data_IF_508730276328
#
_entry.id   IF_508730276328
#
_cell.length_a   1.000
_cell.length_b   1.000
_cell.length_c   1.000
_cell.angle_alpha   90.00
_cell.angle_beta   90.00
_cell.angle_gamma   90.00
#
_symmetry.space_group_name_H-M   'P 1'
#
loop_
_entity.id
_entity.type
_entity.pdbx_description
1 polymer ?
#
# COMPACT_ATOMS: atom_id res chain seq x y z
N UNK A 1 14.53 -18.54 -1.89
CA UNK A 1 14.56 -17.13 -1.15
C UNK A 1 14.57 -16.15 -2.03
N UNK A 2 15.82 -16.06 -2.52
CA UNK A 2 16.50 -14.90 -2.80
C UNK A 2 16.01 -14.38 -4.28
N UNK A 3 15.55 -15.63 -4.84
CA UNK A 3 15.04 -15.01 -6.51
C UNK A 3 13.35 -14.44 -6.21
N UNK A 4 13.08 -14.77 -4.72
CA UNK A 4 11.75 -14.66 -4.90
C UNK A 4 11.64 -13.03 -4.19
N UNK A 5 12.51 -12.55 -3.09
CA UNK A 5 12.53 -11.66 -2.77
C UNK A 5 12.77 -10.33 -3.21
N UNK A 6 13.87 -10.84 -4.51
CA UNK A 6 14.54 -10.15 -5.50
C UNK A 6 13.26 -9.74 -6.96
N UNK A 7 11.97 -10.79 -6.58
CA UNK A 7 10.89 -10.57 -7.25
C UNK A 7 10.04 -9.55 -6.87
N UNK A 8 9.83 -9.51 -5.24
CA UNK A 8 8.75 -9.00 -4.31
C UNK A 8 9.67 -7.34 -4.41
N UNK A 9 10.74 -7.13 -4.64
CA UNK A 9 11.78 -5.94 -4.62
C UNK A 9 11.54 -5.46 -5.86
N UNK A 10 11.50 -5.63 -7.07
CA UNK A 10 11.84 -5.50 -8.77
C UNK A 10 10.69 -5.70 -9.38
N UNK A 11 9.73 -6.38 -9.43
CA UNK A 11 8.24 -6.63 -9.95
C UNK A 11 7.74 -5.74 -9.30
N UNK A 12 7.41 -6.59 -7.73
CA UNK A 12 5.93 -5.72 -7.33
C UNK A 12 6.20 -4.53 -6.92
N UNK A 13 7.68 -4.28 -6.05
CA UNK A 13 8.06 -2.69 -5.99
C UNK A 13 7.99 -2.14 -6.98
N UNK A 14 8.05 -2.29 -8.07
CA UNK A 14 8.33 -1.77 -9.61
C UNK A 14 6.66 -1.17 -9.88
N UNK A 15 5.85 -1.91 -9.68
CA UNK A 15 4.18 -1.62 -10.31
C UNK A 15 4.07 -0.83 -8.95
N UNK A 16 4.19 -1.25 -8.01
CA UNK A 16 3.52 -0.36 -6.65
C UNK A 16 4.15 0.87 -6.22
N UNK A 17 5.20 1.60 -7.29
CA UNK A 17 5.63 2.72 -7.69
C UNK A 17 5.77 3.49 -9.16
N UNK A 18 5.25 2.32 -9.92
CA UNK A 18 4.56 2.87 -10.80
C UNK A 18 3.14 3.93 -11.19
N UNK A 19 2.46 2.99 -10.14
CA UNK A 19 0.90 3.87 -9.84
C UNK A 19 0.99 5.30 -9.49
N UNK A 20 1.70 5.18 -8.89
CA UNK A 20 2.28 6.86 -8.92
C UNK A 20 3.04 7.57 -9.18
N UNK A 21 4.01 7.00 -10.23
CA UNK A 21 5.19 7.25 -11.01
C UNK A 21 4.48 7.03 -12.35
N UNK A 22 3.88 7.49 -13.24
CA UNK A 22 3.16 6.53 -14.55
C UNK A 22 4.16 6.58 -15.80
N UNK A 23 5.10 7.41 -15.55
CA UNK A 23 6.56 7.81 -16.53
C UNK A 23 7.60 7.00 -16.26
N UNK A 24 7.28 6.01 -14.95
CA UNK A 24 8.73 5.12 -14.29
C UNK A 24 8.94 4.28 -15.07
N UNK A 25 9.98 4.12 -16.02
CA UNK A 25 10.66 3.03 -16.26
C UNK A 25 11.20 1.99 -15.43
N UNK A 26 10.95 0.43 -16.11
CA UNK A 26 11.59 -0.45 -14.62
C UNK A 26 13.11 -0.53 -14.59
N UNK A 27 13.90 0.24 -15.36
CA UNK A 27 15.34 0.42 -15.73
C UNK A 27 15.61 1.39 -14.55
N UNK A 28 15.35 2.53 -14.77
CA UNK A 28 15.12 3.95 -13.23
C UNK A 28 14.26 3.10 -12.15
N UNK A 29 13.61 2.47 -11.86
CA UNK A 29 13.65 1.94 -10.68
C UNK A 29 14.34 1.05 -10.10
N UNK A 30 15.13 -0.02 -11.07
CA UNK A 30 15.85 -0.52 -10.36
C UNK A 30 17.36 0.13 -9.84
N UNK A 31 17.61 1.35 -10.79
CA UNK A 31 18.59 1.92 -10.68
C UNK A 31 18.18 2.56 -9.28
N UNK A 32 17.41 3.39 -9.04
CA UNK A 32 17.38 4.24 -7.98
C UNK A 32 17.27 3.31 -7.01
N UNK A 33 16.72 2.13 -6.74
CA UNK A 33 16.22 1.14 -5.52
C UNK A 33 17.55 0.84 -5.48
N UNK A 34 18.43 0.52 -6.11
CA UNK A 34 19.69 -0.28 -5.27
C UNK A 34 21.17 0.96 -5.57
N UNK A 35 20.60 2.62 -5.69
CA UNK A 35 21.30 3.40 -5.59
C UNK A 35 21.57 3.18 -4.12
N UNK A 36 22.89 4.01 -3.56
CA UNK A 36 23.55 4.23 -2.11
C UNK A 36 23.28 5.64 -2.00
N UNK A 37 22.96 6.41 -0.90
CA UNK A 37 22.14 7.30 -0.47
C UNK A 37 23.14 8.38 -0.27
N UNK A 38 24.26 7.60 0.05
CA UNK A 38 25.84 8.88 0.62
C UNK A 38 26.10 9.46 -0.78
N UNK A 39 25.69 8.77 -1.81
CA UNK A 39 25.98 9.47 -3.61
C UNK A 39 25.18 10.62 -4.33
N UNK A 40 23.96 10.87 -3.21
CA UNK A 40 23.25 11.75 -3.76
C UNK A 40 22.88 13.66 -3.01
N UNK A 41 23.88 14.41 -4.15
CA UNK A 41 24.15 15.93 -3.73
C UNK A 41 23.17 16.83 -2.80
N UNK A 42 21.86 16.13 -2.76
CA UNK A 42 20.69 17.53 -2.47
C UNK A 42 20.57 16.49 -1.05
N UNK A 43 21.26 15.68 0.08
CA UNK A 43 21.41 15.19 1.18
C UNK A 43 22.02 15.94 1.79
N UNK A 44 21.76 16.79 3.10
CA UNK A 44 22.52 16.83 4.37
C UNK A 44 22.34 15.67 5.15
N UNK A 45 24.03 14.93 5.34
CA UNK A 45 23.78 13.41 5.68
C UNK A 45 23.71 14.22 7.63
N UNK A 46 23.62 15.15 7.93
CA UNK A 46 23.39 15.86 9.68
C UNK A 46 22.04 16.07 9.82
N UNK A 47 21.07 16.53 8.67
CA UNK A 47 19.45 16.82 9.25
C UNK A 47 18.14 15.79 8.77
N UNK A 48 18.88 14.82 8.03
CA UNK A 48 17.97 14.20 6.93
C UNK A 48 16.56 15.28 6.15
N UNK A 49 17.08 16.18 5.67
CA UNK A 49 16.49 17.05 5.14
C UNK A 49 16.89 17.62 3.75
N UNK A 50 15.84 18.02 2.90
CA UNK A 50 16.62 18.09 1.53
C UNK A 50 16.90 19.50 1.65
N UNK A 51 18.00 20.15 1.09
CA UNK A 51 18.53 21.20 1.26
C UNK A 51 17.82 22.33 0.27
N UNK A 52 17.26 23.23 0.66
CA UNK A 52 16.24 24.06 -0.08
C UNK A 52 17.04 24.78 -0.88
N UNK A 53 18.18 25.44 -0.79
CA UNK A 53 18.55 26.77 -1.70
C UNK A 53 19.42 25.36 -2.55
N UNK A 54 19.69 24.07 -2.76
CA UNK A 54 20.02 23.49 -3.72
C UNK A 54 19.03 23.66 -4.57
N UNK A 55 17.74 22.72 -4.14
CA UNK A 55 16.60 22.78 -4.75
C UNK A 55 16.23 23.89 -6.19
N UNK A 56 15.81 25.19 -5.07
CA UNK A 56 16.24 26.54 -5.69
C UNK A 56 16.89 26.57 -7.02
N UNK A 57 18.01 26.16 -7.09
CA UNK A 57 18.68 26.12 -8.31
C UNK A 57 18.38 25.24 -9.38
N UNK A 58 17.32 24.14 -9.39
CA UNK A 58 17.25 23.38 -10.30
C UNK A 58 15.57 23.75 -11.29
N UNK A 59 15.65 23.13 -11.86
CA UNK A 59 14.54 22.76 -13.05
C UNK A 59 13.49 22.28 -12.43
N UNK A 60 12.23 22.27 -12.91
CA UNK A 60 10.95 21.77 -12.27
C UNK A 60 11.44 19.49 -12.45
N UNK A 61 11.74 19.37 -14.03
CA UNK A 61 11.99 18.19 -14.78
C UNK A 61 13.41 17.47 -13.44
N UNK A 62 14.32 18.17 -13.14
CA UNK A 62 15.39 17.63 -12.05
C UNK A 62 14.20 17.41 -10.37
N UNK A 63 13.92 18.23 -10.03
CA UNK A 63 12.89 18.32 -9.27
C UNK A 63 11.71 17.21 -8.85
N UNK A 64 11.22 16.77 -10.25
CA UNK A 64 10.20 15.66 -9.76
C UNK A 64 11.10 14.43 -10.41
N UNK A 65 12.09 14.45 -10.70
CA UNK A 65 13.44 13.05 -10.64
C UNK A 65 13.96 13.06 -9.57
N UNK A 66 14.33 13.96 -8.13
CA UNK A 66 14.70 13.83 -7.36
C UNK A 66 13.68 13.29 -6.49
N UNK A 67 12.40 13.97 -6.53
CA UNK A 67 11.25 13.41 -5.63
C UNK A 67 11.08 11.81 -6.56
N UNK A 68 10.88 11.49 -6.78
CA UNK A 68 10.49 10.26 -7.64
C UNK A 68 12.15 8.99 -6.75
N UNK A 69 13.08 9.76 -7.04
CA UNK A 69 14.37 8.68 -6.40
C UNK A 69 14.12 8.46 -4.97
N UNK A 70 13.46 9.74 -3.92
CA UNK A 70 13.24 9.57 -2.92
C UNK A 70 11.81 8.69 -2.45
N UNK A 71 11.15 9.03 -3.08
CA UNK A 71 10.03 7.79 -3.09
C UNK A 71 10.42 6.72 -2.88
N UNK A 72 11.15 6.24 -4.30
CA UNK A 72 11.97 4.58 -4.46
C UNK A 72 12.76 4.46 -3.39
N UNK A 73 13.62 5.29 -2.95
CA UNK A 73 14.64 4.85 -1.63
C UNK A 73 13.77 4.78 -0.14
N UNK A 74 12.88 5.49 -0.07
CA UNK A 74 12.05 5.60 1.72
C UNK A 74 11.16 4.01 1.34
N UNK A 75 10.76 3.89 -0.12
CA UNK A 75 9.89 2.56 -0.49
C UNK A 75 10.67 1.25 -0.21
N UNK A 76 11.85 1.46 -0.67
CA UNK A 76 13.17 0.25 0.18
C UNK A 76 13.45 -0.20 1.35
N UNK A 77 13.47 1.71 2.01
CA UNK A 77 13.57 1.43 3.50
C UNK A 77 12.26 0.68 3.97
N UNK A 78 11.53 0.81 3.90
CA UNK A 78 10.11 0.56 4.03
C UNK A 78 9.66 -1.24 3.90
N UNK A 79 10.61 -1.58 2.49
CA UNK A 79 10.72 -2.80 2.12
C UNK A 79 11.10 -3.37 2.83
N UNK A 80 12.52 -3.56 3.37
CA UNK A 80 13.71 -3.83 4.23
C UNK A 80 13.06 -4.02 5.47
N UNK A 81 12.50 -2.92 6.14
CA UNK A 81 11.43 -3.14 7.47
C UNK A 81 11.00 -4.30 7.64
N UNK A 82 9.89 -4.49 6.37
CA UNK A 82 8.88 -5.25 6.08
C UNK A 82 9.50 -6.74 5.81
N UNK A 83 10.29 -6.78 5.26
CA UNK A 83 11.58 -8.19 4.89
C UNK A 83 11.97 -8.55 6.47
N UNK A 84 12.75 -7.62 7.14
CA UNK A 84 13.48 -7.78 8.38
C UNK A 84 12.38 -8.10 9.54
N UNK A 85 11.17 -7.47 9.75
CA UNK A 85 9.97 -7.75 10.87
C UNK A 85 9.26 -8.85 10.64
N UNK A 86 8.20 -8.17 9.42
CA UNK A 86 7.46 -9.45 9.70
C UNK A 86 7.78 -10.44 8.76
N UNK A 87 9.09 -10.95 7.73
CA UNK A 87 9.16 -11.39 7.26
C UNK A 87 9.73 -12.44 8.01
N UNK A 88 11.17 -12.42 8.37
CA UNK A 88 12.12 -13.13 9.19
C UNK A 88 12.06 -13.36 10.76
N UNK A 89 11.39 -12.15 11.15
CA UNK A 89 10.84 -12.25 12.40
C UNK A 89 10.05 -12.47 13.08
N UNK A 90 8.95 -12.69 11.99
CA UNK A 90 7.62 -13.03 12.48
C UNK A 90 7.17 -12.25 13.44
N UNK A 91 6.73 -11.14 13.59
CA UNK A 91 6.07 -9.85 14.53
C UNK A 91 4.37 -10.06 13.61
N UNK A 92 3.92 -9.82 14.84
CA UNK A 92 2.79 -9.47 14.76
C UNK A 92 2.35 -8.16 14.50
N UNK A 93 1.56 -7.56 13.43
CA UNK A 93 1.46 -6.25 13.02
C UNK A 93 0.11 -5.44 14.08
N UNK A 94 0.61 -4.54 14.21
CA UNK A 94 0.35 -3.52 15.11
C UNK A 94 0.30 -1.58 15.06
N UNK A 95 -0.33 -0.94 15.42
CA UNK A 95 -0.33 0.13 14.80
C UNK A 95 0.89 0.99 15.06
N UNK A 96 1.49 0.63 16.31
CA UNK A 96 3.05 0.88 15.70
C UNK A 96 3.64 0.55 14.57
N UNK A 97 3.77 -0.25 14.62
CA UNK A 97 4.75 -0.73 12.93
C UNK A 97 3.64 -0.20 11.79
N UNK A 98 2.26 0.05 11.50
CA UNK A 98 1.53 0.72 10.68
C UNK A 98 2.34 2.56 10.72
N UNK A 99 2.34 3.02 11.84
CA UNK A 99 2.38 4.11 12.17
C UNK A 99 4.33 4.72 11.35
N UNK A 100 4.97 3.46 11.61
CA UNK A 100 6.56 3.23 11.24
C UNK A 100 6.15 3.02 9.79
N UNK A 101 5.90 2.21 9.18
CA UNK A 101 5.58 1.98 7.65
C UNK A 101 5.42 3.98 7.15
N UNK A 102 4.19 4.56 7.44
CA UNK A 102 3.66 5.11 7.39
C UNK A 102 4.91 5.82 7.22
N UNK A 103 5.66 6.38 8.49
CA UNK A 103 6.83 7.41 8.97
C UNK A 103 8.00 6.90 7.56
N UNK A 104 8.49 5.77 7.36
CA UNK A 104 9.39 5.53 6.72
C UNK A 104 9.51 5.90 5.38
N UNK A 105 8.00 5.56 4.76
CA UNK A 105 7.50 5.93 3.34
C UNK A 105 7.40 7.17 3.10
N UNK A 106 7.10 8.25 3.90
CA UNK A 106 6.94 9.65 3.94
C UNK A 106 8.59 10.52 4.16
N UNK A 107 9.75 9.77 5.09
CA UNK A 107 10.63 10.40 5.71
C UNK A 107 11.50 11.45 4.50
N UNK A 108 11.81 12.51 4.71
CA UNK A 108 12.35 13.68 4.37
C UNK A 108 11.22 14.56 3.29
N UNK A 109 10.03 14.16 3.34
CA UNK A 109 8.75 14.56 2.58
C UNK A 109 8.07 15.69 3.89
N UNK A 110 8.78 16.08 4.81
CA UNK A 110 8.19 17.05 5.58
C UNK A 110 7.79 18.53 5.48
N UNK A 111 6.54 19.07 5.39
CA UNK A 111 5.72 19.61 4.58
C UNK A 111 6.48 21.26 4.48
N UNK A 112 6.84 21.61 5.37
CA UNK A 112 7.32 22.82 5.55
C UNK A 112 8.26 23.80 4.47
N UNK A 113 8.86 22.72 3.86
CA UNK A 113 9.65 23.13 2.59
C UNK A 113 8.94 22.87 1.39
N UNK A 114 8.05 22.08 1.14
CA UNK A 114 7.43 21.59 0.27
C UNK A 114 6.56 22.80 -0.04
N UNK A 115 5.63 23.48 1.24
CA UNK A 115 4.80 24.38 0.63
C UNK A 115 5.02 25.76 0.11
N UNK A 116 6.55 26.04 -0.28
CA UNK A 116 6.79 27.21 -0.84
C UNK A 116 7.51 26.99 -2.73
N UNK A 117 8.34 25.96 -2.47
CA UNK A 117 8.96 25.58 -3.25
C UNK A 117 8.08 24.71 -4.53
N UNK A 118 7.49 23.87 -4.08
CA UNK A 118 6.32 23.08 -4.75
C UNK A 118 4.94 23.97 -5.38
N UNK A 119 4.60 24.97 -4.96
CA UNK A 119 3.55 25.73 -4.95
C UNK A 119 3.71 26.30 -6.53
N UNK A 120 4.74 26.86 -6.76
CA UNK A 120 5.01 27.41 -8.71
C UNK A 120 5.71 26.13 -8.88
N UNK A 121 6.25 25.39 -8.74
CA UNK A 121 6.57 24.14 -10.30
C UNK A 121 5.33 23.65 -10.79
N UNK A 122 5.03 22.69 -9.47
CA UNK A 122 3.64 21.22 -9.74
C UNK A 122 2.37 22.11 -9.90
N UNK A 123 1.89 23.46 -9.61
CA UNK A 123 0.88 24.07 -9.85
C UNK A 123 0.15 23.32 -10.73
N UNK A 124 0.74 23.37 -12.12
CA UNK A 124 0.01 22.92 -13.64
C UNK A 124 -0.39 21.40 -13.28
N UNK A 125 0.34 20.85 -12.60
CA UNK A 125 0.01 19.31 -12.70
C UNK A 125 -0.34 18.59 -11.66
N UNK A 126 -1.16 19.55 -10.50
CA UNK A 126 -1.26 19.32 -9.73
C UNK A 126 -2.81 19.59 -9.19
N UNK A 127 -3.79 18.73 -8.61
CA UNK A 127 -4.81 19.09 -8.37
C UNK A 127 -4.90 18.81 -7.00
N UNK A 128 -5.17 19.77 -6.33
CA UNK A 128 -5.22 19.45 -4.83
C UNK A 128 -5.81 21.09 -4.34
N UNK A 129 -6.81 21.59 -5.03
CA UNK A 129 -7.12 23.49 -5.21
C UNK A 129 -7.35 24.17 -4.00
N UNK A 130 -7.49 23.75 -2.60
CA UNK A 130 -7.70 24.09 -1.35
C UNK A 130 -7.39 24.14 -0.21
N UNK A 131 -5.71 23.62 -0.45
CA UNK A 131 -4.37 23.45 0.69
C UNK A 131 -4.02 24.37 1.65
N UNK A 132 -5.34 24.96 2.30
CA UNK A 132 -4.63 25.70 3.86
C UNK A 132 -4.69 24.46 4.33
N UNK A 133 -3.66 24.63 5.26
CA UNK A 133 -2.85 23.73 6.26
C UNK A 133 -3.58 24.24 7.74
N UNK A 134 -4.68 23.81 8.36
CA UNK A 134 -5.21 24.33 9.18
C UNK A 134 -4.49 23.59 10.60
N UNK A 135 -3.81 22.58 10.75
CA UNK A 135 -3.08 22.14 11.53
C UNK A 135 -1.88 21.25 10.73
N UNK A 136 -0.67 21.18 10.93
CA UNK A 136 0.51 20.02 11.11
C UNK A 136 0.19 19.02 10.96
N UNK A 137 -0.58 18.20 10.18
CA UNK A 137 -0.36 16.34 10.38
C UNK A 137 0.84 16.10 10.48
N UNK A 138 1.00 15.26 11.43
CA UNK A 138 3.05 14.42 11.45
C UNK A 138 2.93 13.57 10.62
N UNK A 139 3.77 13.68 9.76
CA UNK A 139 4.28 12.30 9.44
C UNK A 139 4.59 10.82 10.76
N UNK A 140 4.15 9.95 10.00
CA UNK A 140 3.68 9.21 10.69
C UNK A 140 2.45 8.34 11.91
N UNK A 141 2.00 9.74 11.94
CA UNK A 141 0.95 9.79 12.73
C UNK A 141 -0.24 9.83 12.55
N UNK A 142 -1.59 9.73 12.96
CA UNK A 142 -2.93 9.68 12.30
C UNK A 142 -3.24 11.14 12.46
N UNK A 143 -4.08 11.45 11.35
CA UNK A 143 -4.38 13.28 11.31
C UNK A 143 -5.39 13.26 11.78
N UNK A 144 -5.08 14.56 12.26
CA UNK A 144 -6.32 15.46 13.27
C UNK A 144 -7.11 16.21 12.77
N UNK A 145 -7.28 16.06 11.21
CA UNK A 145 -7.80 16.89 10.79
C UNK A 145 -8.74 16.11 9.78
N UNK A 146 -9.97 16.59 9.17
CA UNK A 146 -10.50 16.09 8.02
C UNK A 146 -9.47 16.25 6.76
N UNK A 147 -10.21 14.77 5.94
CA UNK A 147 -9.56 14.80 4.65
C UNK A 147 -10.55 14.64 3.75
N UNK A 148 -10.71 14.88 3.10
CA UNK A 148 -11.15 15.05 1.37
C UNK A 148 -10.66 15.10 0.03
N UNK A 149 -10.98 14.04 -0.92
CA UNK A 149 -10.34 13.97 -2.36
C UNK A 149 -11.51 14.17 -3.33
N UNK A 150 -11.12 15.07 -4.36
CA UNK A 150 -11.70 14.90 -5.58
C UNK A 150 -11.99 13.80 -6.68
N UNK A 151 -13.23 13.43 -6.45
CA UNK A 151 -13.22 12.42 -7.52
C UNK A 151 -13.56 12.90 -9.52
N UNK A 152 -13.12 11.64 -10.46
CA UNK A 152 -13.47 12.09 -11.14
C UNK A 152 -14.41 13.20 -11.85
N UNK A 153 -15.69 12.85 -11.38
CA UNK A 153 -16.95 13.17 -11.76
C UNK A 153 -17.36 14.62 -10.90
N UNK A 154 -15.99 15.11 -10.33
CA UNK A 154 -16.02 15.91 -9.56
C UNK A 154 -16.71 16.29 -8.03
N UNK A 155 -17.22 15.32 -7.68
CA UNK A 155 -17.68 15.20 -6.44
C UNK A 155 -16.72 15.34 -5.09
N UNK A 156 -17.22 14.95 -4.37
CA UNK A 156 -16.02 14.94 -3.27
C UNK A 156 -16.14 13.60 -2.08
N UNK A 157 -14.89 13.03 -2.27
CA UNK A 157 -14.98 11.93 -1.12
C UNK A 157 -14.42 12.25 -0.19
N UNK A 158 -15.22 12.12 1.24
CA UNK A 158 -14.95 12.72 2.28
C UNK A 158 -14.69 11.30 3.35
N UNK A 159 -13.50 11.27 3.71
CA UNK A 159 -12.94 10.07 4.72
C UNK A 159 -13.40 10.31 5.99
N UNK A 160 -13.37 8.97 6.95
CA UNK A 160 -13.53 9.11 8.51
C UNK A 160 -13.22 10.31 9.06
N UNK A 161 -14.23 10.99 9.97
CA UNK A 161 -13.58 11.71 10.91
C UNK A 161 -12.45 11.12 11.67
N UNK A 162 -11.09 11.89 12.14
CA UNK A 162 -10.16 12.07 12.56
C UNK A 162 -10.85 11.40 14.40
N UNK A 163 -11.74 11.90 14.72
CA UNK A 163 -12.35 11.18 16.23
C UNK A 163 -12.32 9.92 16.30
N UNK A 164 -12.91 9.38 15.06
CA UNK A 164 -12.96 7.83 14.59
C UNK A 164 -11.73 6.92 14.47
N UNK A 165 -11.04 7.39 14.43
CA UNK A 165 -9.68 6.86 13.14
C UNK A 165 -9.10 5.90 14.70
N UNK A 166 -8.55 6.55 15.78
CA UNK A 166 -7.56 5.24 16.43
C UNK A 166 -8.87 4.12 16.84
N UNK A 167 -9.92 4.23 17.40
CA UNK A 167 -10.78 3.43 17.96
C UNK A 167 -10.84 2.27 16.87
N UNK A 168 -11.29 2.72 15.55
CA UNK A 168 -11.40 1.62 13.94
C UNK A 168 -10.16 0.75 13.86
N UNK A 169 -9.01 2.12 14.03
CA UNK A 169 -7.72 1.03 13.60
C UNK A 169 -7.58 -0.09 14.88
N UNK A 170 -7.83 0.01 16.12
CA UNK A 170 -7.73 -1.15 17.11
C UNK A 170 -8.74 -1.68 16.55
N UNK A 171 -10.24 -1.91 16.52
CA UNK A 171 -11.41 -2.58 15.86
C UNK A 171 -10.87 -3.65 14.67
N UNK A 172 -10.11 -3.17 13.97
CA UNK A 172 -9.81 -3.37 12.56
C UNK A 172 -8.58 -4.33 12.69
N UNK A 173 -7.74 -4.27 13.62
CA UNK A 173 -6.53 -5.25 13.88
C UNK A 173 -6.79 -6.01 14.81
N UNK A 174 -7.91 -5.98 15.71
CA UNK A 174 -8.31 -6.50 16.75
C UNK A 174 -9.36 -7.59 16.00
N UNK A 175 -9.96 -7.42 14.88
CA UNK A 175 -10.47 -8.46 14.25
C UNK A 175 -9.75 -9.08 13.02
N UNK A 176 -8.86 -8.66 12.30
CA UNK A 176 -7.72 -9.69 12.00
C UNK A 176 -7.17 -10.46 12.53
N UNK A 177 -6.42 -9.60 13.85
CA UNK A 177 -5.81 -10.57 14.97
C UNK A 177 -6.62 -11.69 15.64
N UNK A 178 -7.83 -11.81 15.58
CA UNK A 178 -8.87 -12.91 16.21
C UNK A 178 -8.95 -14.06 15.21
N UNK A 179 -8.82 -13.68 14.15
CA UNK A 179 -9.36 -14.63 12.49
C UNK A 179 -7.85 -15.37 12.28
N UNK A 180 -6.88 -14.73 12.62
CA UNK A 180 -5.40 -14.90 12.03
C UNK A 180 -4.85 -16.17 13.50
N UNK A 181 -5.02 -15.78 14.80
CA UNK A 181 -4.97 -16.64 15.76
C UNK A 181 -5.34 -17.27 16.30
N UNK A 182 -6.69 -17.50 15.22
CA UNK A 182 -7.58 -18.37 15.97
C UNK A 182 -6.87 -20.13 15.04
N UNK A 183 -6.38 -20.94 16.06
CA UNK A 183 -6.55 -22.57 15.28
C UNK A 183 -7.38 -23.00 14.87
N UNK A 184 -8.44 -22.87 14.66
CA UNK A 184 -9.65 -23.16 13.49
C UNK A 184 -9.55 -22.56 12.38
N UNK A 185 -9.34 -20.84 12.35
CA UNK A 185 -9.78 -20.81 10.84
C UNK A 185 -8.67 -20.96 9.84
N UNK A 186 -9.93 -21.27 8.70
CA UNK A 186 -9.07 -21.56 7.56
C UNK A 186 -7.98 -20.87 7.01
N UNK A 187 -7.59 -21.44 5.57
CA UNK A 187 -6.46 -20.11 4.65
C UNK A 187 -7.48 -19.44 4.21
N UNK A 188 -8.74 -19.34 4.10
CA UNK A 188 -9.08 -18.66 2.72
C UNK A 188 -10.02 -17.50 4.34
N UNK A 189 -10.40 -18.33 5.01
CA UNK A 189 -10.59 -17.04 6.21
C UNK A 189 -9.69 -15.93 6.83
N UNK A 190 -8.43 -16.50 6.63
CA UNK A 190 -7.19 -15.69 6.56
C UNK A 190 -7.17 -14.29 6.18
N UNK A 191 -6.77 -15.11 4.64
CA UNK A 191 -6.77 -14.30 3.23
C UNK A 191 -7.78 -13.24 3.80
N UNK A 192 -9.31 -13.58 3.65
CA UNK A 192 -10.45 -12.80 4.03
C UNK A 192 -10.26 -11.63 4.97
N UNK A 193 -10.02 -12.06 5.94
CA UNK A 193 -9.55 -11.20 7.07
C UNK A 193 -8.26 -10.03 6.47
N UNK A 194 -7.44 -10.42 5.96
CA UNK A 194 -6.12 -9.20 5.40
C UNK A 194 -7.24 -8.47 4.93
N UNK A 195 -8.04 -9.04 3.93
CA UNK A 195 -8.51 -7.81 2.17
C UNK A 195 -9.52 -7.03 3.09
N UNK A 196 -10.00 -7.92 4.09
CA UNK A 196 -11.10 -7.01 4.86
C UNK A 196 -10.77 -5.84 5.58
N UNK A 197 -9.62 -6.30 6.06
CA UNK A 197 -8.57 -5.01 7.51
C UNK A 197 -8.40 -4.06 6.22
N UNK A 198 -7.33 -4.66 4.74
CA UNK A 198 -6.88 -3.77 3.81
C UNK A 198 -8.13 -2.61 3.57
N UNK A 199 -9.64 -2.89 3.06
CA UNK A 199 -10.73 -2.32 2.78
C UNK A 199 -11.08 -1.02 3.74
N UNK A 200 -11.00 -1.65 4.97
CA UNK A 200 -11.28 -0.98 6.17
C UNK A 200 -10.14 0.26 6.49
N UNK A 201 -8.63 -0.21 6.28
CA UNK A 201 -7.98 0.94 6.12
C UNK A 201 -7.77 1.43 5.28
N UNK A 202 -8.29 1.37 3.89
CA UNK A 202 -8.79 2.44 3.09
C UNK A 202 -9.76 3.26 3.48
N UNK A 203 -10.77 2.68 4.13
CA UNK A 203 -12.13 3.45 4.64
C UNK A 203 -11.62 4.63 5.66
N UNK A 204 -11.27 4.11 6.63
CA UNK A 204 -10.54 5.19 7.99
C UNK A 204 -9.81 5.92 7.22
N UNK A 205 -8.62 5.71 6.62
CA UNK A 205 -7.81 6.54 6.18
C UNK A 205 -6.97 7.17 6.86
N UNK A 206 -6.08 6.67 7.76
CA UNK A 206 -5.95 7.01 9.10
C UNK A 206 -4.46 8.34 8.93
N UNK A 207 -4.08 8.16 7.79
CA UNK A 207 -3.10 9.48 7.72
C UNK A 207 -3.26 10.37 6.43
N UNK A 208 -2.22 11.49 7.07
CA UNK A 208 -2.59 12.77 5.75
C UNK A 208 -2.32 12.33 4.50
N UNK A 209 -1.18 11.75 4.09
CA UNK A 209 -0.79 11.30 2.87
C UNK A 209 -0.08 9.60 2.92
N UNK A 210 0.39 9.07 2.10
CA UNK A 210 1.09 7.98 1.82
C UNK A 210 -0.07 6.69 1.88
N UNK A 211 -1.46 6.70 2.35
CA UNK A 211 -2.12 5.47 3.07
C UNK A 211 -2.37 4.85 1.68
N UNK A 212 -2.49 4.81 0.56
CA UNK A 212 -2.40 3.46 -0.74
C UNK A 212 -0.77 3.06 -0.39
N UNK A 213 -0.25 3.68 -0.22
CA UNK A 213 1.28 3.10 -0.35
C UNK A 213 1.22 2.03 1.40
N UNK A 214 0.75 2.73 2.07
CA UNK A 214 1.17 2.02 3.99
C UNK A 214 0.07 0.96 3.58
N UNK A 215 -1.25 1.13 3.12
CA UNK A 215 -2.31 0.02 3.28
C UNK A 215 -1.40 -1.10 2.25
N UNK A 216 -1.27 -0.91 0.85
CA UNK A 216 -0.60 -2.02 0.36
C UNK A 216 0.26 -3.17 0.90
N UNK A 217 1.32 -1.91 1.77
CA UNK A 217 2.60 -2.94 2.27
C UNK A 217 2.40 -3.40 3.52
N UNK A 218 1.14 -3.33 4.32
CA UNK A 218 0.37 -4.10 5.36
C UNK A 218 -0.11 -5.45 5.12
N UNK A 219 -0.79 -4.68 3.69
CA UNK A 219 -1.58 -6.22 2.88
C UNK A 219 -0.43 -7.09 2.76
N UNK A 220 0.94 -6.61 2.15
CA UNK A 220 1.69 -7.40 1.59
C UNK A 220 2.43 -8.57 3.26
N UNK A 221 2.65 -7.30 3.86
CA UNK A 221 2.97 -7.80 5.72
C UNK A 221 1.72 -9.04 6.21
N UNK A 222 1.06 -9.06 5.83
CA UNK A 222 -0.71 -9.93 6.44
C UNK A 222 -0.16 -10.89 5.36
N UNK A 223 -0.07 -11.12 4.05
CA UNK A 223 0.09 -11.92 2.95
C UNK A 223 1.29 -13.02 4.11
N UNK A 224 2.61 -12.40 3.91
CA UNK A 224 3.40 -13.15 4.70
C UNK A 224 3.63 -13.93 5.73
N UNK A 225 2.95 -13.04 6.77
CA UNK A 225 2.09 -14.03 8.25
C UNK A 225 1.63 -15.76 7.94
N UNK A 226 1.08 -15.55 6.17
CA UNK A 226 0.08 -16.79 6.58
C UNK A 226 1.38 -17.65 5.07
N UNK A 227 2.24 -17.32 4.81
CA UNK A 227 2.91 -17.87 4.22
C UNK A 227 2.33 -17.65 2.44
N UNK A 228 1.81 -16.30 2.77
CA UNK A 228 1.23 -16.11 0.92
C UNK A 228 2.05 -15.05 0.52
N UNK A 229 1.86 -15.14 -1.01
CA UNK A 229 3.14 -14.31 -1.74
C UNK A 229 2.04 -12.99 -2.12
N UNK A 230 2.65 -11.55 -1.53
CA UNK A 230 2.58 -10.63 -1.54
C UNK A 230 1.52 -10.39 -2.89
N UNK A 231 0.57 -9.20 -3.16
CA UNK A 231 -0.31 -9.07 -4.26
C UNK A 231 0.45 -8.21 -5.03
N UNK A 232 0.81 -8.76 -6.31
CA UNK A 232 1.22 -7.95 -7.55
C UNK A 232 -0.24 -7.05 -8.25
N UNK A 233 -0.36 -6.12 -8.14
CA UNK A 233 -1.37 -5.31 -8.63
C UNK A 233 -0.72 -4.97 -10.02
N UNK A 234 -0.47 -5.91 -10.92
CA UNK A 234 0.24 -5.45 -12.24
C UNK A 234 -0.55 -4.46 -13.08
N UNK A 235 0.09 -3.53 -13.78
CA UNK A 235 -0.31 -2.50 -15.28
C UNK A 235 -1.47 -2.19 -14.65
N UNK A 236 -1.52 -1.44 -15.69
CA UNK A 236 -2.81 0.21 -15.47
C UNK A 236 -3.89 -0.56 -15.39
N UNK A 237 -4.70 -1.86 -15.83
CA UNK A 237 -5.83 -2.06 -15.90
C UNK A 237 -6.33 -2.53 -14.44
N UNK A 238 -5.43 -3.58 -14.50
CA UNK A 238 -5.72 -3.68 -12.26
C UNK A 238 -5.17 -3.15 -11.41
N UNK A 239 -4.73 -1.95 -11.90
CA UNK A 239 -4.82 -0.85 -10.79
C UNK A 239 -6.06 -0.22 -10.76
N UNK A 240 -7.01 0.44 -12.41
CA UNK A 240 -8.01 1.00 -12.21
C UNK A 240 -9.10 -0.04 -11.63
N UNK A 241 -9.00 -1.15 -12.51
CA UNK A 241 -10.32 -1.96 -11.51
C UNK A 241 -10.26 -2.16 -10.09
N UNK A 242 -9.17 -2.33 -9.37
CA UNK A 242 -8.66 -2.14 -7.72
C UNK A 242 -9.19 -0.49 -7.43
N UNK A 243 -8.60 0.27 -8.05
CA UNK A 243 -9.44 1.51 -7.47
C UNK A 243 -10.78 1.38 -7.94
N UNK A 244 -11.68 1.41 -8.64
CA UNK A 244 -12.57 1.54 -9.14
C UNK A 244 -13.97 0.57 -7.86
N UNK A 245 -13.34 -0.39 -8.03
CA UNK A 245 -14.03 -1.79 -6.56
C UNK A 245 -13.59 -1.48 -5.12
N UNK A 246 -12.78 -0.36 -4.88
CA UNK A 246 -12.25 0.17 -3.64
C UNK A 246 -13.61 1.68 -3.51
N UNK A 247 -13.12 2.22 -4.72
CA UNK A 247 -14.39 3.47 -4.74
C UNK A 247 -15.90 3.47 -4.79
N UNK A 248 -16.21 2.17 -5.09
CA UNK A 248 -17.33 1.57 -5.07
C UNK A 248 -18.05 1.17 -3.53
N UNK A 249 -16.96 0.38 -2.85
CA UNK A 249 -16.99 -0.07 -1.56
C UNK A 249 -16.94 0.95 -0.54
N UNK A 250 -16.40 2.22 -0.85
CA UNK A 250 -16.34 3.10 -0.11
C UNK A 250 -17.94 3.98 -0.23
N UNK A 251 -17.75 4.44 -1.30
CA UNK A 251 -18.72 5.36 -1.89
C UNK A 251 -20.15 5.55 -0.80
N UNK A 252 -20.58 4.04 -0.84
CA UNK A 252 -21.77 3.26 -0.24
C UNK A 252 -21.79 4.13 1.10
N UNK A 253 -20.54 3.88 1.69
CA UNK A 253 -21.08 3.87 3.36
C UNK A 253 -20.84 5.62 3.61
N UNK A 254 -20.01 6.22 2.58
CA UNK A 254 -19.85 7.60 2.47
C UNK A 254 -21.15 8.22 2.27
N UNK A 255 -22.32 7.92 1.18
CA UNK A 255 -23.16 8.90 0.98
C UNK A 255 -23.99 8.25 2.24
N UNK A 256 -23.94 7.69 2.82
CA UNK A 256 -24.66 7.24 4.10
C UNK A 256 -24.23 8.41 5.30
N UNK A 257 -23.07 8.46 5.25
CA UNK A 257 -22.26 9.08 6.44
C UNK A 257 -21.91 8.25 7.38
N UNK A 258 -22.24 7.00 6.97
CA UNK A 258 -22.32 5.28 8.08
C UNK A 258 -20.33 5.29 8.63
N UNK A 259 -19.78 5.56 9.34
CA UNK A 259 -18.37 5.67 10.05
C UNK A 259 -17.86 4.20 10.93
N UNK A 260 -19.25 3.13 10.50
CA UNK A 260 -18.97 1.55 10.50
C UNK A 260 -17.83 1.15 9.97
N UNK A 261 -17.07 -0.04 10.58
CA UNK A 261 -16.41 -0.75 9.49
C UNK A 261 -17.15 -1.45 8.99
N UNK A 262 -16.53 -2.16 7.74
CA UNK A 262 -17.15 -3.37 6.66
C UNK A 262 -16.80 -4.13 7.36
N UNK A 263 -18.24 -5.16 7.50
CA UNK A 263 -17.64 -6.02 8.05
C UNK A 263 -18.12 -7.53 7.43
N UNK A 264 -18.26 -7.12 5.77
CA UNK A 264 -18.14 -8.05 5.15
C UNK A 264 -17.34 -7.22 3.89
N UNK A 265 -16.85 -8.70 2.90
CA UNK A 265 -16.01 -8.15 1.52
C UNK A 265 -16.57 -8.37 0.39
N UNK A 266 -17.23 -7.39 -0.58
CA UNK A 266 -17.89 -7.44 -1.35
C UNK A 266 -17.55 -8.34 -2.24
N UNK A 267 -18.23 -9.07 -2.91
CA UNK A 267 -18.41 -10.23 -3.88
C UNK A 267 -17.11 -9.67 -5.38
N UNK A 268 -17.08 -8.88 -5.85
CA UNK A 268 -16.38 -8.05 -6.68
C UNK A 268 -15.09 -8.40 -6.10
N UNK A 269 -14.68 -7.69 -5.27
CA UNK A 269 -13.39 -7.30 -4.39
C UNK A 269 -12.82 -8.82 -4.25
N UNK A 270 -13.76 -9.48 -3.61
CA UNK A 270 -12.97 -10.88 -3.06
C UNK A 270 -12.59 -11.55 -4.66
N UNK A 271 -13.69 -11.65 -5.42
CA UNK A 271 -12.90 -12.11 -7.12
C UNK A 271 -11.79 -11.58 -7.80
N UNK A 272 -11.87 -10.35 -7.71
CA UNK A 272 -10.58 -9.56 -8.25
C UNK A 272 -9.17 -10.15 -7.11
N UNK A 273 -9.25 -10.01 -5.74
CA UNK A 273 -7.88 -10.73 -5.09
C UNK A 273 -7.70 -12.25 -5.18
N UNK A 274 -8.53 -12.45 -5.51
CA UNK A 274 -8.82 -14.42 -5.87
C UNK A 274 -7.98 -14.93 -7.16
N UNK A 275 -8.57 -13.71 -7.80
CA UNK A 275 -7.84 -14.18 -9.49
C UNK A 275 -6.32 -13.49 -9.52
N UNK A 276 -5.70 -12.49 -8.59
CA UNK A 276 -4.68 -12.21 -8.97
C UNK A 276 -3.76 -13.16 -8.12
N UNK A 277 -4.47 -13.63 -6.56
CA UNK A 277 -3.56 -14.87 -5.92
C UNK A 277 -3.47 -16.10 -6.72
N UNK A 278 -4.50 -16.35 -7.51
CA UNK A 278 -4.63 -17.30 -8.18
C UNK A 278 -3.10 -16.89 -9.71
N UNK A 279 -3.07 -16.14 -10.25
CA UNK A 279 -2.10 -15.36 -11.15
C UNK A 279 -0.67 -15.39 -10.79
N UNK A 280 -0.77 -15.01 -10.05
CA UNK A 280 0.57 -14.53 -9.06
C UNK A 280 1.42 -16.26 -8.42
N UNK A 281 0.48 -17.15 -7.80
CA UNK A 281 0.74 -18.25 -7.35
C UNK A 281 1.03 -19.36 -9.00
N UNK A 282 0.72 -19.23 -9.79
CA UNK A 282 1.13 -19.73 -11.57
C UNK A 282 2.39 -18.73 -11.69
N UNK A 283 2.56 -17.42 -11.76
CA UNK A 283 3.66 -16.63 -12.11
C UNK A 283 5.35 -17.15 -11.56
N UNK A 284 4.83 -17.30 -10.14
CA UNK A 284 5.89 -17.94 -9.30
C UNK A 284 6.44 -19.35 -9.52
N UNK A 285 5.21 -20.28 -9.94
CA UNK A 285 5.86 -21.58 -9.94
C UNK A 285 6.36 -21.68 -11.38
N UNK A 286 5.63 -20.94 -12.57
CA UNK A 286 6.60 -21.18 -13.95
C UNK A 286 7.76 -20.51 -14.03
N UNK A 287 8.57 -19.63 -13.26
CA UNK A 287 9.58 -18.83 -13.08
C UNK A 287 10.49 -19.52 -12.21
N UNK A 288 9.99 -20.68 -11.40
CA UNK A 288 11.24 -21.34 -10.25
C UNK A 288 11.72 -20.04 -9.29
N UNK A 289 10.63 -19.01 -8.91
CA UNK A 289 11.34 -18.11 -8.06
C UNK A 289 11.27 -18.19 -6.79
N UNK A 290 10.86 -19.54 -6.32
CA UNK A 290 11.15 -20.20 -4.67
C UNK A 290 11.44 -21.34 -5.32
N UNK A 291 12.51 -22.28 -4.40
CA UNK A 291 13.23 -23.50 -4.00
C UNK A 291 11.82 -24.74 -3.92
N UNK A 292 11.83 -25.84 -4.23
CA UNK A 292 11.34 -26.78 -3.64
C UNK A 292 10.53 -26.70 -2.56
N UNK A 293 11.45 -26.70 -1.43
CA UNK A 293 11.12 -26.53 0.11
C UNK A 293 10.74 -25.26 0.63
N UNK A 294 10.74 -24.19 -0.06
CA UNK A 294 10.34 -23.07 0.31
C UNK A 294 8.51 -23.33 -0.24
N UNK A 295 8.24 -24.05 -1.77
CA UNK A 295 7.17 -24.28 -2.51
C UNK A 295 6.38 -24.73 -1.23
N UNK A 296 6.41 -25.94 -0.85
CA UNK A 296 5.97 -26.56 0.18
C UNK A 296 5.49 -25.85 1.49
N UNK A 297 6.08 -24.68 1.96
CA UNK A 297 5.70 -23.31 2.96
C UNK A 297 5.24 -22.37 2.59
N UNK A 298 5.14 -21.97 1.13
CA UNK A 298 4.50 -20.84 0.49
C UNK A 298 3.19 -21.11 -0.67
N UNK A 299 3.36 -22.63 -1.37
CA UNK A 299 2.81 -22.84 -1.76
C UNK A 299 1.41 -23.79 -1.37
N UNK A 300 1.81 -24.07 0.15
CA UNK A 300 1.51 -25.23 1.18
C UNK A 300 -0.06 -24.43 0.98
N UNK A 301 -0.78 -23.52 0.63
CA UNK A 301 -2.09 -23.56 0.28
C UNK A 301 -2.74 -23.65 -0.72
N UNK A 302 -1.97 -24.51 -1.70
CA UNK A 302 -2.75 -25.81 -2.42
C UNK A 302 -4.12 -25.74 -1.89
N UNK A 303 -4.69 -25.98 -0.26
CA UNK A 303 -5.55 -25.92 -0.01
C UNK A 303 -6.45 -24.41 -0.33
N UNK A 304 -5.87 -23.53 0.31
CA UNK A 304 -6.35 -22.34 -0.48
C UNK A 304 -6.65 -22.07 -1.87
N UNK A 305 -5.74 -22.63 -2.58
CA UNK A 305 -6.11 -22.46 -4.01
C UNK A 305 -7.21 -23.42 -5.01
N UNK A 306 -7.43 -24.20 -3.86
CA UNK A 306 -8.49 -25.20 -3.78
C UNK A 306 -10.37 -24.49 -3.40
N UNK A 307 -10.03 -24.11 -2.28
CA UNK A 307 -10.44 -23.54 -1.84
C UNK A 307 -11.01 -22.04 -2.43
N UNK A 308 -10.39 -21.45 -3.36
CA UNK A 308 -10.55 -20.36 -4.25
C UNK A 308 -11.32 -21.27 -5.61
N UNK A 309 -10.77 -22.13 -5.49
CA UNK A 309 -11.44 -22.67 -7.12
C UNK A 309 -12.66 -23.31 -6.73
N UNK A 310 -12.96 -23.53 -5.68
CA UNK A 310 -14.29 -24.62 -5.18
C UNK A 310 -15.10 -23.04 -5.23
N UNK A 311 -14.95 -22.04 -4.50
CA UNK A 311 -15.65 -20.73 -4.33
C UNK A 311 -16.14 -20.39 -5.96
N UNK A 312 -14.90 -20.40 -6.87
CA UNK A 312 -15.61 -20.20 -7.90
C UNK A 312 -16.23 -20.78 -8.94
N UNK A 313 -16.00 -22.25 -8.37
CA UNK A 313 -16.59 -23.24 -9.11
C UNK A 313 -18.37 -23.27 -9.03
N UNK A 314 -18.80 -23.16 -7.09
CA UNK A 314 -20.00 -22.99 -6.82
C UNK A 314 -20.62 -21.54 -7.17
N UNK A 315 -20.08 -20.22 -7.30
CA UNK A 315 -20.65 -19.25 -7.79
C UNK A 315 -21.00 -19.09 -9.05
N UNK A 316 -20.48 -20.14 -10.46
CA UNK A 316 -20.27 -20.23 -11.69
C UNK A 316 -21.49 -21.46 -11.43
N UNK A 317 -21.85 -21.87 -10.83
CA UNK A 317 -23.33 -23.10 -10.64
C UNK A 317 -24.63 -22.06 -10.83
N UNK A 318 -24.63 -20.93 -9.78
CA UNK A 318 -25.87 -20.23 -9.69
C UNK A 318 -25.87 -19.73 -10.43
N UNK A 319 -24.99 -19.26 -12.05
CA UNK A 319 -24.72 -18.03 -12.92
C UNK A 319 -25.61 -18.38 -14.59
N UNK A 320 -25.85 -19.61 -14.03
CA UNK A 320 -26.90 -20.09 -15.23
C UNK A 320 -28.47 -20.16 -15.25
#
# INVERSE_FOLDING_TARGET
MEKYLKYWKEDIGFNSNLIENQELTKEQYISYFYQKQETQEYYSVSNKNLNDRFLETLNLARIKEIFIELEIYNFKNAIEFVEKIGFYQKKEINNEYIKQISKILLENFNVSILSRLFVNGLMPTWDKKTQKQVYPNIIGEYRTTGLEKNKSDGSKMVFMSPFYIESNMIKNLEKYNSIVNDPMSTEIEKVNAALLFHINFEFIHPFAEGNGRTGRLILDWMFFRQNLFPINIKNKKNHEEYLRLLNETLSFKEKNREWTLIEEIPSDFKDFFYKLILNESKTIISNELISDEVKKNFISTNKLLEQIKNYNNEKNKFEV
#
